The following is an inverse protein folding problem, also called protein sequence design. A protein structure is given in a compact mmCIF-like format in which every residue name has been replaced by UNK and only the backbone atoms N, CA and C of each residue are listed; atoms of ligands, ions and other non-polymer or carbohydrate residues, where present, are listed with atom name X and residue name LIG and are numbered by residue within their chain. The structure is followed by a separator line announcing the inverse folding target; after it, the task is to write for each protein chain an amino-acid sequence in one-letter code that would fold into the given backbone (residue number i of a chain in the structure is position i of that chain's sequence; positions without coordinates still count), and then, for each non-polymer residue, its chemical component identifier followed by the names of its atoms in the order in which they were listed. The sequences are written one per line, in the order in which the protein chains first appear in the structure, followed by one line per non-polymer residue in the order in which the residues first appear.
data_IF_411321472556
#
_entry.id   IF_411321472556
#
_cell.length_a   1.000
_cell.length_b   1.000
_cell.length_c   1.000
_cell.angle_alpha   90.00
_cell.angle_beta   90.00
_cell.angle_gamma   90.00
#
_symmetry.space_group_name_H-M   'P 1'
#
loop_
_entity.id
_entity.type
_entity.pdbx_description
1 polymer ?
#
# COMPACT_ATOMS: atom_id res chain seq x y z
N UNK A 1 -6.55 17.73 7.81
CA UNK A 1 -5.99 16.32 8.46
C UNK A 1 -7.21 15.72 8.31
N UNK A 2 -7.26 14.23 7.50
CA UNK A 2 -8.44 13.63 7.51
C UNK A 2 -9.03 13.09 9.01
N UNK A 3 -10.16 13.01 9.49
CA UNK A 3 -10.80 12.71 10.85
C UNK A 3 -10.77 11.58 10.61
N UNK A 4 -10.77 10.83 11.67
CA UNK A 4 -10.54 9.19 11.71
C UNK A 4 -12.10 8.75 11.60
N UNK A 5 -13.38 10.15 11.46
CA UNK A 5 -14.25 9.69 10.86
C UNK A 5 -14.56 9.52 9.33
N UNK A 6 -13.84 10.37 8.83
CA UNK A 6 -13.84 10.19 6.81
C UNK A 6 -13.33 8.90 6.41
N UNK A 7 -12.33 8.16 7.00
CA UNK A 7 -11.62 6.95 6.88
C UNK A 7 -12.62 5.67 7.42
N UNK A 8 -13.38 5.95 8.37
CA UNK A 8 -14.10 4.99 8.66
C UNK A 8 -15.18 4.59 8.06
N UNK A 9 -15.42 6.12 7.30
CA UNK A 9 -16.61 6.39 6.39
C UNK A 9 -16.48 5.68 4.98
N UNK A 10 -15.41 5.33 4.59
CA UNK A 10 -14.69 4.87 3.56
C UNK A 10 -14.53 3.47 3.65
N UNK A 11 -14.55 2.81 4.72
CA UNK A 11 -14.49 1.28 5.46
C UNK A 11 -13.42 1.10 5.59
N UNK A 12 -12.28 2.18 5.50
CA UNK A 12 -10.74 1.70 5.97
C UNK A 12 -11.11 2.02 7.85
N UNK A 13 -10.26 0.35 7.80
CA UNK A 13 -9.87 0.18 9.43
C UNK A 13 -8.78 1.01 9.71
N UNK A 14 -8.34 2.16 10.53
CA UNK A 14 -6.56 2.48 10.79
C UNK A 14 -5.88 1.50 11.60
N UNK A 15 -6.96 0.88 12.60
CA UNK A 15 -6.35 0.13 13.35
C UNK A 15 -5.66 -1.30 12.67
N UNK A 16 -5.64 -1.29 11.42
CA UNK A 16 -5.08 -2.21 10.62
C UNK A 16 -3.39 -1.87 10.26
N UNK A 17 -3.16 -0.69 10.20
CA UNK A 17 -1.68 -0.27 10.06
C UNK A 17 -0.88 -0.41 10.98
N UNK A 18 0.26 -0.52 10.73
CA UNK A 18 1.28 -0.02 12.16
C UNK A 18 1.48 1.47 12.26
N UNK A 19 1.88 1.47 14.32
CA UNK A 19 1.68 2.41 14.27
C UNK A 19 2.47 3.25 14.17
N UNK A 20 3.47 2.96 13.61
CA UNK A 20 4.70 3.75 12.86
C UNK A 20 5.44 3.05 11.86
N UNK A 21 6.09 3.94 10.74
CA UNK A 21 6.28 3.14 9.36
C UNK A 21 7.19 1.96 10.12
N UNK A 22 7.29 0.91 9.68
CA UNK A 22 8.26 0.13 9.52
C UNK A 22 9.20 -0.43 8.16
N UNK A 23 9.63 0.41 7.30
CA UNK A 23 10.75 -0.15 5.98
C UNK A 23 11.01 -1.22 6.37
N UNK A 24 11.38 -1.86 5.25
CA UNK A 24 11.79 -3.03 4.75
C UNK A 24 13.27 -2.94 4.82
N UNK A 25 14.04 -3.76 5.52
CA UNK A 25 15.13 -3.73 5.58
C UNK A 25 15.75 -4.06 4.32
N UNK A 26 17.58 -3.98 3.97
CA UNK A 26 17.87 -4.14 2.65
C UNK A 26 17.91 -5.26 2.51
N UNK A 27 18.31 -6.79 3.00
CA UNK A 27 18.26 -7.62 2.71
C UNK A 27 16.64 -8.13 2.51
N UNK A 28 15.74 -8.00 3.18
CA UNK A 28 14.44 -8.09 3.03
C UNK A 28 13.88 -7.56 1.26
N UNK A 29 14.19 -6.38 1.47
CA UNK A 29 14.24 -5.14 -0.17
C UNK A 29 14.76 -6.08 -0.74
N UNK A 30 16.30 -6.60 -1.01
CA UNK A 30 16.88 -7.18 -2.38
C UNK A 30 15.93 -9.07 -2.31
N UNK A 31 15.24 -9.68 -1.24
CA UNK A 31 14.72 -10.93 -1.37
C UNK A 31 13.31 -10.61 -2.40
N UNK A 32 13.27 -9.15 -2.68
CA UNK A 32 12.19 -8.94 -3.55
C UNK A 32 12.12 -8.48 -4.88
N UNK A 33 13.73 -7.91 -4.83
CA UNK A 33 14.05 -7.31 -6.22
C UNK A 33 13.83 -8.43 -7.66
N UNK A 34 13.85 -9.56 -7.36
CA UNK A 34 13.33 -10.31 -8.69
C UNK A 34 11.76 -10.17 -9.18
N UNK A 35 11.18 -9.51 -8.60
CA UNK A 35 9.61 -9.76 -8.85
C UNK A 35 8.59 -7.99 -8.95
N UNK A 36 10.31 -7.22 -9.01
CA UNK A 36 9.55 -5.51 -8.89
C UNK A 36 9.14 -5.33 -10.14
N UNK A 37 10.13 -5.98 -11.85
CA UNK A 37 9.15 -5.45 -13.01
C UNK A 37 7.85 -6.45 -13.47
N UNK A 38 7.66 -6.97 -12.31
CA UNK A 38 6.55 -7.50 -12.52
C UNK A 38 4.94 -7.07 -11.90
N UNK A 39 5.40 -6.10 -10.81
CA UNK A 39 4.43 -4.88 -10.52
C UNK A 39 3.38 -4.26 -11.18
N UNK A 40 2.06 -4.98 -11.11
CA UNK A 40 1.24 -4.20 -12.07
C UNK A 40 0.49 -2.53 -11.37
N UNK A 41 0.56 -1.94 -12.46
CA UNK A 41 0.21 -0.28 -11.45
C UNK A 41 -1.48 -0.21 -13.14
N UNK A 42 -2.37 -0.24 -12.31
CA UNK A 42 -3.58 0.26 -12.98
C UNK A 42 -3.86 1.60 -13.63
N UNK A 43 -4.93 1.83 -13.88
CA UNK A 43 -5.41 3.34 -14.56
C UNK A 43 -5.50 4.03 -13.43
N UNK A 44 -5.19 5.27 -13.49
CA UNK A 44 -5.37 6.48 -12.24
C UNK A 44 -7.23 6.82 -13.05
N UNK A 45 -7.76 6.46 -11.86
CA UNK A 45 -9.49 7.27 -11.72
C UNK A 45 -9.62 8.36 -10.51
N UNK A 46 -9.97 8.77 -10.82
CA UNK A 46 -10.61 10.25 -10.07
C UNK A 46 -11.90 10.30 -9.16
N UNK A 47 -12.12 10.75 -8.05
CA UNK A 47 -13.67 11.31 -8.02
C UNK A 47 -13.65 12.59 -7.78
N UNK A 48 -14.63 13.39 -6.64
CA UNK A 48 -14.45 14.86 -6.46
C UNK A 48 -13.02 14.99 -5.25
N UNK A 49 -13.15 14.43 -4.94
CA UNK A 49 -12.07 14.50 -3.65
C UNK A 49 -10.18 14.18 -3.62
N UNK A 50 -10.48 12.74 -4.45
CA UNK A 50 -9.36 11.91 -4.18
C UNK A 50 -8.98 11.33 -5.99
N UNK A 51 -7.89 11.25 -6.51
CA UNK A 51 -6.71 10.07 -7.21
C UNK A 51 -6.84 9.60 -6.47
N UNK A 52 -6.94 8.17 -7.49
CA UNK A 52 -6.76 6.56 -7.46
C UNK A 52 -5.67 5.82 -8.63
N UNK A 53 -5.30 5.00 -7.88
CA UNK A 53 -4.75 3.73 -8.38
C UNK A 53 -4.61 2.38 -7.26
N UNK A 54 -4.42 1.21 -8.23
CA UNK A 54 -4.53 0.27 -7.50
C UNK A 54 -3.14 -0.44 -7.84
N UNK A 55 -2.46 -0.98 -7.10
CA UNK A 55 -1.20 -1.88 -7.21
C UNK A 55 -1.13 -3.20 -6.99
N UNK A 56 -0.75 -4.10 -8.32
CA UNK A 56 -1.14 -5.47 -8.14
C UNK A 56 0.66 -6.20 -7.83
N UNK A 57 0.53 -7.17 -6.91
CA UNK A 57 1.69 -7.44 -6.26
C UNK A 57 1.73 -8.65 -6.71
N UNK A 58 2.67 -9.14 -7.41
CA UNK A 58 3.02 -10.69 -8.28
C UNK A 58 3.17 -11.67 -6.81
N UNK A 59 2.00 -12.66 -7.21
CA UNK A 59 1.49 -13.95 -5.52
C UNK A 59 3.21 -14.14 -5.49
N UNK A 60 4.29 -14.19 -5.96
CA UNK A 60 5.38 -14.89 -5.36
C UNK A 60 5.78 -14.26 -4.84
N UNK A 61 5.86 -12.79 -4.54
CA UNK A 61 6.31 -11.81 -4.16
C UNK A 61 5.81 -11.87 -2.56
N UNK A 62 3.90 -11.76 -2.29
CA UNK A 62 3.23 -12.09 -1.62
C UNK A 62 4.25 -12.69 -0.79
N UNK A 63 4.14 -13.89 -0.83
CA UNK A 63 4.92 -15.28 0.17
C UNK A 63 6.09 -14.49 0.79
N UNK A 64 7.01 -13.72 -0.08
CA UNK A 64 8.25 -13.18 0.82
C UNK A 64 7.97 -12.12 1.44
N UNK A 65 6.83 -11.51 1.78
CA UNK A 65 6.57 -10.38 2.19
C UNK A 65 6.54 -10.84 4.29
N UNK A 66 7.19 -10.17 4.67
CA UNK A 66 7.50 -10.42 6.19
C UNK A 66 5.97 -10.17 7.01
N UNK A 67 5.70 -11.34 7.45
CA UNK A 67 3.86 -11.60 8.36
C UNK A 67 3.91 -9.85 9.24
N UNK A 68 4.22 -9.28 9.78
CA UNK A 68 4.56 -7.80 10.34
C UNK A 68 3.45 -6.96 9.24
N UNK A 69 3.49 -7.21 8.12
CA UNK A 69 2.90 -6.55 7.12
C UNK A 69 1.79 -7.13 6.54
N UNK A 70 1.19 -8.44 6.91
CA UNK A 70 0.70 -9.25 7.01
C UNK A 70 -0.65 -8.93 8.02
N UNK A 71 -2.05 -8.60 7.55
CA UNK A 71 -3.09 -9.17 8.46
C UNK A 71 -3.72 -10.80 8.22
N UNK A 72 -3.10 -11.74 9.63
CA UNK A 72 -3.32 -12.85 9.71
C UNK A 72 -5.42 -13.19 9.83
N UNK A 73 -5.87 -12.42 10.31
CA UNK A 73 -7.19 -12.15 10.45
C UNK A 73 -8.31 -12.53 9.23
N UNK A 74 -7.64 -11.45 8.08
CA UNK A 74 -8.01 -11.54 7.12
C UNK A 74 -7.46 -12.13 5.60
N UNK A 75 -6.11 -12.54 6.21
CA UNK A 75 -5.51 -13.05 4.81
C UNK A 75 -4.75 -11.82 4.06
N UNK A 76 -4.44 -10.26 4.30
CA UNK A 76 -4.44 -9.60 3.64
C UNK A 76 -3.61 -8.64 3.75
N UNK A 77 -2.91 -7.86 3.31
CA UNK A 77 -1.90 -7.07 3.62
C UNK A 77 -2.73 -5.79 5.03
N UNK A 78 -1.72 -5.33 5.77
CA UNK A 78 -2.08 -4.15 6.47
C UNK A 78 -2.43 -3.21 5.76
N UNK A 79 -3.36 -2.61 6.28
CA UNK A 79 -2.44 -0.52 5.75
C UNK A 79 -1.00 -0.20 5.66
N UNK A 80 -0.81 -0.11 4.92
CA UNK A 80 0.92 0.65 5.02
C UNK A 80 1.05 2.22 5.06
N UNK A 81 2.27 2.25 5.74
CA UNK A 81 2.95 3.52 5.20
C UNK A 81 3.64 4.04 3.81
N UNK A 82 4.13 5.07 3.86
CA UNK A 82 4.59 5.59 2.36
C UNK A 82 5.91 4.79 2.59
N UNK A 83 6.82 5.08 3.59
CA UNK A 83 7.95 4.92 3.62
C UNK A 83 7.65 2.89 3.51
N UNK A 84 7.15 2.06 3.86
CA UNK A 84 6.59 0.65 3.83
C UNK A 84 6.62 0.38 2.16
N UNK A 85 5.39 0.66 1.61
CA UNK A 85 5.31 0.59 0.26
C UNK A 85 6.28 0.69 -0.83
N UNK A 86 6.99 2.07 -0.39
CA UNK A 86 8.00 2.66 -1.92
C UNK A 86 9.31 1.26 -0.94
N UNK A 87 9.48 0.52 0.40
CA UNK A 87 10.39 -0.03 0.20
C UNK A 87 10.26 -1.61 -0.34
N UNK A 88 8.95 -1.90 -0.30
CA UNK A 88 8.50 -3.17 -1.70
C UNK A 88 8.72 -2.66 -2.90
N UNK A 89 8.87 -1.36 -3.43
CA UNK A 89 9.38 -1.04 -4.62
C UNK A 89 8.61 -0.66 -5.50
N UNK A 90 7.29 -0.37 -4.32
CA UNK A 90 5.96 0.66 -5.51
C UNK A 90 6.63 1.27 -5.45
N UNK A 91 6.36 1.97 -6.83
CA UNK A 91 6.65 3.41 -7.59
C UNK A 91 5.63 4.22 -8.13
N UNK A 92 5.46 4.97 -7.67
CA UNK A 92 4.35 6.27 -7.93
C UNK A 92 4.85 7.41 -8.40
N UNK A 93 4.52 8.42 -9.19
CA UNK A 93 4.63 9.98 -9.74
C UNK A 93 3.58 10.54 -8.77
N UNK A 94 4.46 11.70 -8.12
CA UNK A 94 3.74 12.70 -7.55
C UNK A 94 3.21 14.48 -7.80
N UNK A 95 1.92 14.24 -8.06
CA UNK A 95 1.33 16.00 -8.67
C UNK A 95 2.26 16.36 -7.24
N UNK A 96 2.66 17.90 -7.59
CA UNK A 96 4.03 18.70 -6.42
C UNK A 96 2.29 18.94 -5.05
N UNK A 97 1.70 18.72 -4.91
CA UNK A 97 1.26 19.00 -3.33
C UNK A 97 0.39 17.90 -2.88
N UNK A 98 0.53 16.94 -3.21
CA UNK A 98 -0.38 15.78 -2.39
C UNK A 98 -0.30 15.25 -1.60
N UNK A 99 -0.53 14.33 -0.63
CA UNK A 99 -0.30 13.40 0.41
C UNK A 99 -0.87 12.51 0.46
N UNK A 100 -0.26 11.38 0.74
CA UNK A 100 -0.07 9.72 -0.24
C UNK A 100 -0.51 8.65 0.59
N UNK A 101 -1.86 7.89 0.63
CA UNK A 101 -2.16 6.82 1.54
C UNK A 101 -2.40 5.89 0.61
N UNK A 102 -2.36 5.08 2.06
CA UNK A 102 -2.22 3.73 0.91
C UNK A 102 -3.62 2.33 1.69
N UNK A 103 -3.98 1.97 0.89
CA UNK A 103 -5.52 1.32 1.82
C UNK A 103 -5.43 -0.24 0.92
N UNK A 104 -5.61 -1.47 1.78
CA UNK A 104 -5.96 -2.34 1.14
C UNK A 104 -7.38 -2.83 0.86
N UNK A 105 -7.81 -3.67 -0.43
CA UNK A 105 -8.89 -3.34 -0.75
C UNK A 105 -9.21 -5.00 -1.77
N UNK A 106 -8.37 -5.95 -1.75
CA UNK A 106 -7.97 -7.35 -1.92
C UNK A 106 -6.74 -7.87 -1.72
N UNK A 107 -6.99 -9.28 -1.43
CA UNK A 107 -5.72 -10.10 -1.17
C UNK A 107 -4.68 -9.80 -2.66
N UNK A 108 -3.47 -9.54 -2.41
CA UNK A 108 -2.92 -8.32 -3.18
C UNK A 108 -2.67 -7.26 -3.88
N UNK A 109 -3.88 -6.31 -3.35
CA UNK A 109 -3.87 -5.14 -4.13
C UNK A 109 -3.26 -4.25 -2.89
N UNK A 110 -2.36 -3.42 -3.10
CA UNK A 110 -2.48 -1.95 -2.44
C UNK A 110 -3.03 -0.93 -3.64
N UNK A 111 -4.29 -0.14 -3.24
CA UNK A 111 -4.31 1.00 -3.48
C UNK A 111 -4.33 1.74 -2.67
N UNK A 112 -3.43 3.19 -3.50
CA UNK A 112 -2.57 4.22 -3.27
C UNK A 112 -3.39 5.37 -3.62
N UNK A 113 -3.61 6.74 -2.44
CA UNK A 113 -4.78 7.42 -2.93
C UNK A 113 -3.82 8.93 -3.00
N UNK A 114 -4.16 9.64 -3.93
CA UNK A 114 -4.03 11.15 -3.63
C UNK A 114 -4.68 11.91 -3.55
N UNK A 115 -4.37 13.34 -2.32
CA UNK A 115 -5.17 14.58 -2.35
C UNK A 115 -5.25 15.16 -2.88
#
# INVERSE_FOLDING_TARGET
MSSLQEMRTLGIDPSRRNTRAIPLSDAERKVLEPYLDNIHYSQRYSDDQYEYRHVLLPKQMLKLIPDQYLDESKKTMKLLWEDEWRSMGITQVRPSNQVEEAEERSAGYVIVFHK
#
